data_IF_995885659482
#
_entry.id   IF_995885659482
#
_cell.length_a   1.000
_cell.length_b   1.000
_cell.length_c   1.000
_cell.angle_alpha   90.00
_cell.angle_beta   90.00
_cell.angle_gamma   90.00
#
_symmetry.space_group_name_H-M   'P 1'
#
loop_
_entity.id
_entity.type
_entity.pdbx_description
1 polymer ?
#
# COMPACT_ATOMS: atom_id res chain seq x y z
N UNK A 1 -26.37 11.75 -12.05
CA UNK A 1 -24.93 12.49 -11.67
C UNK A 1 -24.81 13.97 -11.76
N UNK A 2 -26.32 14.99 -11.64
CA UNK A 2 -25.94 16.30 -11.06
C UNK A 2 -25.64 16.34 -9.60
N UNK A 3 -26.16 15.83 -8.71
CA UNK A 3 -26.25 16.58 -7.53
C UNK A 3 -24.72 16.15 -6.64
N UNK A 4 -24.11 14.88 -7.36
CA UNK A 4 -22.88 14.85 -6.47
C UNK A 4 -21.53 15.41 -6.95
N UNK A 5 -21.80 16.31 -8.07
CA UNK A 5 -20.85 16.98 -8.77
C UNK A 5 -21.31 18.42 -8.06
N UNK A 6 -22.23 18.83 -7.35
CA UNK A 6 -22.65 19.96 -6.90
C UNK A 6 -21.39 20.57 -5.84
N UNK A 7 -20.89 21.82 -5.35
CA UNK A 7 -20.02 22.01 -4.74
C UNK A 7 -19.93 21.78 -3.46
N UNK A 8 -21.33 22.24 -3.13
CA UNK A 8 -21.82 21.77 -1.25
C UNK A 8 -21.47 20.12 -1.10
N UNK A 9 -21.76 18.97 -1.95
CA UNK A 9 -21.35 17.33 -2.17
C UNK A 9 -20.24 17.47 -1.79
N UNK A 10 -18.97 17.95 -2.73
CA UNK A 10 -17.91 17.51 -3.08
C UNK A 10 -17.41 18.49 -1.94
N UNK A 11 -17.78 19.12 -0.86
CA UNK A 11 -16.98 20.01 0.06
C UNK A 11 -17.26 19.02 1.10
N UNK A 12 -18.46 18.19 1.38
CA UNK A 12 -18.31 17.63 2.38
C UNK A 12 -17.95 16.67 2.90
N UNK A 13 -17.11 16.57 4.19
CA UNK A 13 -15.92 15.79 4.53
C UNK A 13 -16.93 14.49 4.96
N UNK A 14 -16.15 13.59 5.36
CA UNK A 14 -17.30 12.00 5.44
C UNK A 14 -16.85 12.42 6.76
N UNK A 15 -18.22 11.91 7.77
CA UNK A 15 -18.21 11.94 9.28
C UNK A 15 -16.53 11.06 9.91
N UNK A 16 -15.81 10.18 9.16
CA UNK A 16 -15.02 9.58 9.24
C UNK A 16 -13.63 10.42 9.48
N UNK A 17 -13.14 11.47 8.34
CA UNK A 17 -12.54 12.26 8.31
C UNK A 17 -12.63 13.46 9.09
N UNK A 18 -13.80 14.26 9.48
CA UNK A 18 -14.11 14.91 10.56
C UNK A 18 -13.28 14.31 11.71
N UNK A 19 -14.06 12.97 12.34
CA UNK A 19 -13.62 12.74 13.48
C UNK A 19 -12.19 12.43 13.29
N UNK A 20 -11.49 11.87 12.44
CA UNK A 20 -9.98 11.98 12.45
C UNK A 20 -9.33 12.78 12.45
N UNK A 21 -9.71 13.83 11.89
CA UNK A 21 -9.22 15.70 12.03
C UNK A 21 -9.04 16.04 13.48
N UNK A 22 -10.07 16.06 13.85
CA UNK A 22 -10.72 16.34 15.30
C UNK A 22 -9.70 15.97 16.57
N UNK A 23 -9.29 15.02 15.97
CA UNK A 23 -8.23 13.93 16.67
C UNK A 23 -6.52 14.53 16.56
N UNK A 24 -6.37 15.83 15.51
CA UNK A 24 -4.89 15.85 14.89
C UNK A 24 -4.23 14.89 14.02
N UNK A 25 -4.77 13.66 13.99
CA UNK A 25 -4.76 12.77 12.87
C UNK A 25 -4.70 12.90 11.48
N UNK A 26 -4.05 12.73 10.47
CA UNK A 26 -4.10 12.65 8.86
C UNK A 26 -4.95 11.24 8.99
N UNK A 27 -6.01 11.89 7.81
CA UNK A 27 -7.13 11.22 6.85
C UNK A 27 -6.46 10.38 5.78
N UNK A 28 -5.62 10.00 4.83
CA UNK A 28 -5.10 9.42 4.05
C UNK A 28 -5.93 8.26 3.36
N UNK A 29 -6.54 8.70 2.10
CA UNK A 29 -7.61 7.57 1.33
C UNK A 29 -6.55 7.10 0.19
N UNK A 30 -6.40 5.78 0.28
CA UNK A 30 -5.77 4.87 -1.19
C UNK A 30 -6.82 5.23 -2.19
N UNK A 31 -5.66 5.40 -2.94
CA UNK A 31 -6.89 5.06 -4.93
C UNK A 31 -7.35 3.89 -4.76
N UNK A 32 -8.67 3.36 -5.34
CA UNK A 32 -9.35 2.06 -5.19
C UNK A 32 -8.11 1.46 -6.08
N UNK A 33 -8.44 0.07 -6.10
CA UNK A 33 -7.75 -1.03 -6.49
C UNK A 33 -6.50 -1.02 -6.79
N UNK A 34 -5.69 -0.08 -5.79
CA UNK A 34 -4.20 0.08 -5.66
C UNK A 34 -3.33 -0.67 -4.23
N UNK A 35 -3.70 -1.81 -3.99
CA UNK A 35 -3.14 -2.55 -2.90
C UNK A 35 -1.53 -2.40 -2.46
N UNK A 36 -1.00 -1.85 -3.87
CA UNK A 36 0.37 -1.76 -3.71
C UNK A 36 1.16 -0.81 -2.85
N UNK A 37 -0.17 0.40 -2.95
CA UNK A 37 0.24 1.71 -1.85
C UNK A 37 -0.34 1.37 -0.41
N UNK A 38 -0.45 0.23 0.08
CA UNK A 38 -1.03 -0.08 0.99
C UNK A 38 0.02 -0.95 1.94
N UNK A 39 0.83 -0.51 2.66
CA UNK A 39 1.97 -1.38 2.75
C UNK A 39 1.26 -2.15 3.90
N UNK A 40 0.11 -2.32 4.71
CA UNK A 40 -0.18 -3.11 5.35
C UNK A 40 -0.42 -4.62 4.38
N UNK A 41 -1.03 -4.15 3.57
CA UNK A 41 -1.14 -5.49 2.94
C UNK A 41 -0.11 -6.75 2.38
N UNK A 42 1.25 -6.35 2.48
CA UNK A 42 2.47 -6.85 2.45
C UNK A 42 2.57 -7.59 3.81
N UNK A 43 2.43 -6.37 4.62
CA UNK A 43 2.26 -7.21 6.45
C UNK A 43 1.45 -8.33 7.06
N UNK A 44 0.42 -8.08 6.12
CA UNK A 44 -0.75 -9.10 6.43
C UNK A 44 -0.49 -10.49 5.98
N UNK A 45 0.06 -10.07 4.19
CA UNK A 45 0.56 -10.91 3.79
C UNK A 45 1.69 -12.09 4.32
N UNK A 46 2.75 -11.71 4.56
CA UNK A 46 3.65 -12.25 5.78
C UNK A 46 3.46 -12.60 7.17
N UNK A 47 2.50 -11.90 7.73
CA UNK A 47 1.76 -12.77 9.19
C UNK A 47 0.97 -14.32 8.73
N UNK A 48 0.06 -13.90 7.20
CA UNK A 48 -0.62 -15.19 7.08
C UNK A 48 0.19 -16.56 6.63
N UNK A 49 1.28 -15.90 6.05
CA UNK A 49 2.32 -16.55 5.33
C UNK A 49 3.10 -17.77 6.87
N UNK A 50 3.02 -16.73 7.84
CA UNK A 50 3.66 -17.13 8.93
C UNK A 50 2.89 -18.16 9.58
N UNK A 51 1.22 -17.91 10.23
CA UNK A 51 0.52 -18.64 10.23
C UNK A 51 0.02 -19.93 9.59
N UNK A 52 0.12 -19.79 8.36
CA UNK A 52 -0.23 -21.11 7.52
C UNK A 52 0.96 -22.27 7.84
N UNK A 53 2.42 -21.84 8.73
CA UNK A 53 2.90 -22.55 9.00
C UNK A 53 2.89 -23.34 10.94
N UNK A 54 1.60 -22.75 11.28
CA UNK A 54 1.23 -22.94 12.76
C UNK A 54 0.47 -24.38 12.77
N UNK A 55 0.77 -25.02 13.57
CA UNK A 55 -0.58 -26.47 13.80
C UNK A 55 -2.25 -25.65 13.54
N UNK A 56 -2.48 -26.73 12.86
CA UNK A 56 -4.25 -26.24 12.81
C UNK A 56 -4.90 -26.37 14.12
N UNK A 57 -5.60 -25.65 14.63
CA UNK A 57 -6.10 -25.67 15.46
C UNK A 57 -8.02 -25.17 15.04
N UNK A 58 -9.03 -25.84 16.07
CA UNK A 58 -10.59 -25.32 15.53
C UNK A 58 -10.99 -24.44 16.91
N UNK A 59 -10.07 -24.37 17.64
CA UNK A 59 -9.90 -23.14 19.27
C UNK A 59 -10.08 -22.01 18.49
N UNK A 60 -10.82 -21.21 18.89
CA UNK A 60 -10.51 -19.79 18.10
C UNK A 60 -9.56 -19.15 18.94
N UNK A 61 -9.62 -19.42 20.70
CA UNK A 61 -8.67 -18.66 21.58
C UNK A 61 -7.35 -18.89 20.95
N UNK A 62 -7.17 -20.11 20.28
CA UNK A 62 -5.61 -20.18 19.80
C UNK A 62 -5.49 -19.93 18.74
N UNK A 63 -6.28 -19.83 17.89
CA UNK A 63 -6.43 -19.24 16.54
C UNK A 63 -5.49 -17.67 16.84
N UNK A 64 -6.53 -16.84 17.26
CA UNK A 64 -6.41 -15.66 18.12
C UNK A 64 -4.50 -15.35 18.45
N UNK A 65 -4.20 -16.05 19.29
CA UNK A 65 -3.13 -16.61 19.78
C UNK A 65 -2.02 -16.44 18.87
N UNK A 66 -1.91 -17.04 17.82
CA UNK A 66 -1.62 -17.60 17.07
C UNK A 66 -1.70 -16.48 16.01
N UNK A 67 -2.35 -15.99 15.26
CA UNK A 67 -2.86 -14.88 14.80
C UNK A 67 -1.51 -13.27 15.35
N UNK A 68 -1.91 -13.15 17.06
CA UNK A 68 -1.23 -12.12 17.87
C UNK A 68 0.59 -12.55 17.37
N UNK A 69 0.55 -13.81 18.00
CA UNK A 69 2.38 -14.74 18.07
C UNK A 69 2.93 -14.05 16.42
N UNK A 70 1.89 -14.13 14.87
CA UNK A 70 2.52 -14.27 13.56
C UNK A 70 2.35 -12.43 13.27
N UNK A 71 1.79 -11.97 13.67
CA UNK A 71 1.98 -10.10 13.47
C UNK A 71 2.86 -10.13 14.45
N UNK A 72 3.42 -10.45 15.74
CA UNK A 72 4.36 -9.78 16.36
C UNK A 72 5.91 -10.36 15.59
N UNK A 73 5.78 -11.71 14.87
CA UNK A 73 7.10 -12.21 14.39
C UNK A 73 7.68 -11.87 12.97
N UNK A 74 6.92 -10.67 12.82
CA UNK A 74 7.54 -9.99 11.32
C UNK A 74 8.53 -8.81 11.89
N UNK A 75 9.92 -9.42 11.00
CA UNK A 75 10.71 -8.30 11.31
C UNK A 75 10.64 -6.62 11.48
N UNK A 76 10.53 -5.56 12.09
CA UNK A 76 10.73 -4.22 11.97
C UNK A 76 11.01 -3.71 10.59
N UNK A 77 12.68 -4.35 10.22
CA UNK A 77 13.01 -3.79 8.88
C UNK A 77 12.16 -4.75 7.71
N UNK A 78 11.56 -5.25 8.05
CA UNK A 78 10.54 -6.00 6.88
C UNK A 78 9.41 -4.94 6.70
N UNK A 79 8.96 -4.35 7.90
CA UNK A 79 7.76 -3.87 7.91
C UNK A 79 8.11 -2.19 7.40
N UNK A 80 9.41 -1.65 7.65
CA UNK A 80 9.89 -0.38 6.67
C UNK A 80 10.36 -1.00 5.47
N UNK A 81 10.69 -1.92 4.70
CA UNK A 81 11.05 -2.40 3.29
C UNK A 81 9.60 -2.41 2.41
N UNK A 82 8.45 -2.69 3.44
CA UNK A 82 7.09 -2.46 2.98
C UNK A 82 6.58 -1.24 2.55
N UNK A 83 6.72 -0.48 3.59
CA UNK A 83 6.57 1.67 3.54
C UNK A 83 7.35 1.87 2.24
N UNK A 84 8.84 1.45 2.66
CA UNK A 84 9.64 2.03 0.87
C UNK A 84 8.97 1.50 0.00
N UNK A 85 8.79 0.54 -0.11
CA UNK A 85 8.40 -0.18 -1.53
C UNK A 85 6.80 0.75 -1.81
N UNK A 86 5.79 0.86 -1.11
CA UNK A 86 4.77 1.43 -1.45
C UNK A 86 5.32 3.41 -1.52
N UNK A 87 5.65 3.30 -0.85
CA UNK A 87 6.42 5.18 -1.63
C UNK A 87 6.89 5.17 -2.58
N UNK A 88 7.59 3.76 -3.12
CA UNK A 88 8.22 4.01 -4.87
C UNK A 88 6.87 3.90 -5.67
N UNK A 89 5.76 2.82 -5.21
CA UNK A 89 4.69 2.87 -5.92
C UNK A 89 4.17 4.47 -6.47
N UNK A 90 3.88 5.30 -5.33
CA UNK A 90 3.17 6.22 -4.82
C UNK A 90 4.32 6.85 -5.76
N UNK A 91 5.27 7.18 -5.69
CA UNK A 91 6.32 8.46 -6.57
C UNK A 91 6.10 8.12 -8.06
N UNK A 92 6.04 6.53 -8.75
CA UNK A 92 6.29 6.28 -9.57
C UNK A 92 4.81 6.54 -10.52
N UNK A 93 3.60 6.55 -9.95
CA UNK A 93 2.31 6.94 -10.65
C UNK A 93 2.45 8.67 -10.30
N UNK A 94 3.02 9.16 -9.02
CA UNK A 94 3.35 10.56 -9.12
C UNK A 94 4.24 11.22 -10.65
N UNK A 95 4.70 10.57 -10.93
CA UNK A 95 5.32 10.74 -12.46
C UNK A 95 4.32 10.49 -13.74
N UNK A 96 3.76 9.70 -13.96
CA UNK A 96 2.66 9.28 -14.56
C UNK A 96 2.79 7.96 -15.29
N UNK A 97 3.62 7.02 -14.30
CA UNK A 97 3.59 5.54 -15.04
C UNK A 97 2.54 4.41 -14.60
N UNK A 98 2.30 3.46 -15.38
CA UNK A 98 1.07 2.96 -15.47
C UNK A 98 1.39 1.80 -14.54
N UNK A 99 0.38 1.02 -13.72
CA UNK A 99 0.25 -0.34 -12.95
C UNK A 99 1.86 -0.90 -13.18
N UNK A 100 2.05 -1.34 -14.74
CA UNK A 100 2.93 -2.38 -15.29
C UNK A 100 4.34 -1.61 -15.61
N UNK A 101 4.18 -0.33 -15.83
CA UNK A 101 5.39 0.47 -16.05
C UNK A 101 6.19 0.62 -14.51
N UNK A 102 5.42 0.77 -13.47
CA UNK A 102 5.99 0.81 -11.99
C UNK A 102 6.05 -0.48 -11.45
N UNK A 103 5.66 -1.81 -11.87
CA UNK A 103 6.31 -2.89 -11.34
C UNK A 103 7.47 -3.05 -12.15
N UNK A 104 7.95 -2.75 -13.02
CA UNK A 104 9.06 -3.04 -14.16
C UNK A 104 9.92 -1.92 -13.24
N UNK A 105 9.70 -0.83 -12.95
CA UNK A 105 10.81 0.40 -12.28
C UNK A 105 11.27 0.12 -11.39
N UNK A 106 10.14 -0.73 -10.37
CA UNK A 106 10.55 -1.59 -9.28
C UNK A 106 11.61 -2.46 -9.33
N UNK A 107 11.42 -3.45 -10.01
CA UNK A 107 12.14 -4.56 -10.45
C UNK A 107 13.35 -4.28 -10.41
N UNK A 108 13.67 -3.24 -11.61
CA UNK A 108 15.14 -3.05 -12.25
C UNK A 108 15.57 -1.73 -11.07
N UNK A 109 15.26 -1.02 -10.06
CA UNK A 109 15.38 -0.44 -9.47
C UNK A 109 15.41 -0.64 -8.22
N UNK A 110 16.38 -0.59 -7.48
CA UNK A 110 16.28 -0.90 -5.85
C UNK A 110 17.07 -0.10 -5.35
N UNK A 111 17.42 1.18 -5.37
CA UNK A 111 17.50 2.35 -4.57
C UNK A 111 16.39 3.13 -4.03
N UNK A 112 16.97 4.56 -3.33
CA UNK A 112 16.26 5.30 -2.46
C UNK A 112 14.82 5.15 -3.08
N UNK A 113 13.81 6.00 -2.07
CA UNK A 113 12.25 6.05 -2.32
C UNK A 113 11.97 6.58 -3.28
N UNK A 114 12.75 7.06 -4.19
CA UNK A 114 12.74 7.44 -5.62
C UNK A 114 13.24 7.31 -6.66
N UNK A 115 12.10 7.42 -7.91
CA UNK A 115 12.82 7.33 -9.30
C UNK A 115 13.25 7.76 -9.95
N UNK A 116 14.60 7.89 -10.24
CA UNK A 116 15.10 8.93 -10.69
C UNK A 116 15.02 9.09 -12.17
N UNK A 117 15.20 10.55 -12.86
CA UNK A 117 14.18 10.80 -14.49
C UNK A 117 14.51 9.70 -15.27
N UNK A 118 15.49 9.02 -14.97
CA UNK A 118 16.34 7.99 -15.97
C UNK A 118 15.78 6.86 -16.16
N UNK A 119 15.32 6.47 -14.78
CA UNK A 119 14.47 5.40 -14.99
C UNK A 119 13.33 5.11 -14.80
N UNK A 120 12.32 6.29 -14.89
CA UNK A 120 11.10 6.88 -15.38
C UNK A 120 11.06 6.51 -17.06
N UNK A 121 12.13 7.14 -17.66
CA UNK A 121 11.89 6.79 -18.99
C UNK A 121 12.39 5.96 -19.67
N UNK A 122 13.30 4.83 -18.62
CA UNK A 122 13.24 3.46 -19.11
C UNK A 122 12.46 2.32 -18.83
N UNK A 123 11.64 2.75 -17.96
CA UNK A 123 10.15 2.44 -17.66
C UNK A 123 9.08 2.90 -18.85
N UNK A 124 8.91 3.93 -19.34
CA UNK A 124 8.34 3.98 -20.47
C UNK A 124 8.23 3.80 -21.48
N UNK A 125 9.89 3.66 -22.15
CA UNK A 125 10.45 2.84 -23.14
C UNK A 125 10.25 1.26 -23.06
N UNK A 126 10.39 0.85 -22.13
CA UNK A 126 10.42 -0.77 -22.15
C UNK A 126 9.20 -0.95 -22.56
N UNK A 127 7.94 -0.27 -22.40
CA UNK A 127 6.44 -0.68 -22.57
C UNK A 127 5.82 -0.29 -23.56
N UNK A 128 6.26 0.49 -23.95
CA UNK A 128 5.66 1.22 -25.60
C UNK A 128 5.78 0.46 -27.01
N UNK A 129 6.56 -0.34 -26.65
CA UNK A 129 6.96 -1.43 -28.05
C UNK A 129 6.34 -2.69 -27.58
N UNK A 130 5.15 -2.57 -27.62
CA UNK A 130 4.49 -3.56 -28.13
C UNK A 130 2.50 -2.89 -28.91
#
# INVERSE_FOLDING_TARGET
HLLFTQPDFCAQKSQLEEYITSRSHICDFYPKFHCELNFIEQYWGAAKFLYQKTSRTSDIDEMERNVLQCLDKVPEIQILRYANRAARFLHAYSQGLTGTQAIWANRCYHGHRTLPPNMVKDAIAALQSD
#
